data_IF_648548395239
#
_entry.id   IF_648548395239
#
_cell.length_a   1.000
_cell.length_b   1.000
_cell.length_c   1.000
_cell.angle_alpha   90.00
_cell.angle_beta   90.00
_cell.angle_gamma   90.00
#
_symmetry.space_group_name_H-M   'P 1'
#
loop_
_entity.id
_entity.type
_entity.pdbx_description
1 polymer ?
#
# COMPACT_ATOMS: atom_id res chain seq x y z
N UNK A 1 -15.46 7.98 24.36
CA UNK A 1 -16.19 8.85 24.46
C UNK A 1 -17.71 9.04 24.27
N UNK A 2 -18.29 8.92 25.61
CA UNK A 2 -19.71 8.67 25.86
C UNK A 2 -21.34 9.37 25.47
N UNK A 3 -20.55 10.48 25.35
CA UNK A 3 -21.11 11.64 25.55
C UNK A 3 -22.77 11.61 24.42
N UNK A 4 -22.93 11.28 23.21
CA UNK A 4 -24.17 10.80 22.86
C UNK A 4 -25.47 9.97 23.17
N UNK A 5 -24.53 9.17 24.93
CA UNK A 5 -25.65 8.23 25.12
C UNK A 5 -26.16 9.20 26.54
N UNK A 6 -25.58 9.85 26.73
CA UNK A 6 -26.01 10.83 28.20
C UNK A 6 -26.92 11.94 27.65
N UNK A 7 -27.35 12.63 26.30
CA UNK A 7 -28.27 13.22 26.19
C UNK A 7 -29.26 12.71 25.55
N UNK A 8 -29.38 11.29 25.10
CA UNK A 8 -30.58 10.64 25.01
C UNK A 8 -31.41 10.08 26.27
N UNK A 9 -30.12 9.82 27.07
CA UNK A 9 -31.28 8.97 27.83
C UNK A 9 -31.74 10.36 29.24
N UNK A 10 -30.80 11.48 29.41
CA UNK A 10 -31.15 12.29 30.71
C UNK A 10 -32.13 13.44 29.69
N UNK A 11 -32.41 14.05 28.20
CA UNK A 11 -33.30 14.89 27.67
C UNK A 11 -34.31 13.93 27.34
N UNK A 12 -34.53 12.88 26.73
CA UNK A 12 -35.87 12.30 26.14
C UNK A 12 -36.36 10.86 27.13
N UNK A 13 -35.60 10.24 27.74
CA UNK A 13 -35.87 9.21 28.55
C UNK A 13 -35.76 8.09 27.67
N UNK A 14 -35.10 8.08 26.99
CA UNK A 14 -35.48 6.83 26.14
C UNK A 14 -34.03 5.69 26.42
N UNK A 15 -34.77 4.48 26.41
CA UNK A 15 -34.70 3.23 26.90
C UNK A 15 -32.94 2.91 26.44
N UNK A 16 -31.99 2.78 26.42
CA UNK A 16 -30.62 2.57 26.72
C UNK A 16 -30.40 2.16 24.87
N UNK A 17 -31.25 0.92 24.59
CA UNK A 17 -30.85 0.40 23.34
C UNK A 17 -31.38 1.47 22.29
N UNK A 18 -32.57 2.51 22.56
CA UNK A 18 -32.67 3.53 21.56
C UNK A 18 -32.02 4.47 21.31
N UNK A 19 -31.45 4.80 22.55
CA UNK A 19 -30.15 6.13 22.64
C UNK A 19 -28.97 5.66 21.83
N UNK A 20 -28.76 4.41 21.92
CA UNK A 20 -27.39 3.36 21.24
C UNK A 20 -28.03 3.52 19.78
N UNK A 21 -28.93 3.02 19.22
CA UNK A 21 -29.60 2.95 17.83
C UNK A 21 -29.58 4.23 17.23
N UNK A 22 -30.33 5.25 18.02
CA UNK A 22 -29.99 6.73 17.40
C UNK A 22 -28.76 7.50 17.37
N UNK A 23 -27.57 6.97 17.89
CA UNK A 23 -26.06 6.89 17.94
C UNK A 23 -25.66 6.99 17.03
N UNK A 24 -25.44 5.57 16.35
CA UNK A 24 -24.86 4.98 15.52
C UNK A 24 -26.04 5.20 14.17
N UNK A 25 -26.50 5.23 14.10
CA UNK A 25 -27.68 5.66 12.94
C UNK A 25 -27.01 7.50 12.28
N UNK A 26 -27.12 7.75 13.50
CA UNK A 26 -26.86 9.89 13.19
C UNK A 26 -24.79 9.43 12.63
N UNK A 27 -24.50 8.57 13.34
CA UNK A 27 -22.72 8.82 12.84
C UNK A 27 -22.36 8.14 11.73
N UNK A 28 -23.45 7.44 11.48
CA UNK A 28 -23.46 6.21 10.07
C UNK A 28 -24.42 6.74 8.60
N UNK A 29 -24.30 7.85 9.38
CA UNK A 29 -25.14 8.97 8.71
C UNK A 29 -26.55 8.52 7.62
N UNK A 30 -26.86 7.53 8.37
CA UNK A 30 -28.33 6.68 8.11
C UNK A 30 -29.56 7.28 8.49
N UNK A 31 -29.48 8.02 8.97
CA UNK A 31 -30.43 9.28 9.30
C UNK A 31 -31.82 8.76 10.22
N UNK A 32 -32.12 7.24 10.34
CA UNK A 32 -33.23 6.53 10.90
C UNK A 32 -34.36 7.78 11.35
N UNK A 33 -33.75 8.31 12.52
CA UNK A 33 -34.77 9.31 13.45
C UNK A 33 -34.22 10.37 13.76
N UNK A 34 -35.51 11.22 12.81
CA UNK A 34 -35.28 12.80 13.08
C UNK A 34 -35.82 13.23 14.90
N UNK A 35 -34.77 14.30 15.08
CA UNK A 35 -35.50 14.37 15.86
C UNK A 35 -36.75 15.60 16.17
N UNK A 36 -37.62 15.08 16.75
CA UNK A 36 -38.96 15.83 16.89
C UNK A 36 -38.46 17.27 17.45
N UNK A 37 -38.90 18.08 16.44
CA UNK A 37 -39.04 19.61 16.68
C UNK A 37 -40.37 20.00 17.76
N UNK A 38 -39.42 19.84 18.76
CA UNK A 38 -39.97 20.80 19.88
C UNK A 38 -39.99 21.93 19.92
N UNK A 39 -40.41 22.86 20.61
CA UNK A 39 -40.15 24.27 20.40
C UNK A 39 -38.68 24.76 20.72
N UNK A 40 -38.30 24.30 21.44
CA UNK A 40 -36.98 24.54 22.19
C UNK A 40 -36.04 23.48 21.19
N UNK A 41 -35.39 24.67 20.30
CA UNK A 41 -34.46 23.91 19.12
C UNK A 41 -33.33 23.53 19.24
N UNK A 42 -32.61 23.40 20.92
CA UNK A 42 -31.64 22.93 21.24
C UNK A 42 -31.18 21.45 21.07
N UNK A 43 -32.46 20.83 20.44
CA UNK A 43 -31.96 18.75 20.27
C UNK A 43 -31.36 19.29 19.01
N UNK A 44 -31.94 20.41 18.21
CA UNK A 44 -31.56 19.69 16.74
C UNK A 44 -29.84 20.59 16.12
N UNK A 45 -29.56 21.39 17.56
CA UNK A 45 -28.38 22.39 17.67
C UNK A 45 -27.45 20.88 17.79
N UNK A 46 -27.72 20.26 19.07
CA UNK A 46 -26.59 19.29 19.56
C UNK A 46 -26.71 17.88 18.60
N UNK A 47 -27.44 17.64 18.09
CA UNK A 47 -27.62 16.91 16.71
C UNK A 47 -26.65 17.02 15.53
N UNK A 48 -26.42 18.51 15.57
CA UNK A 48 -26.40 18.83 13.90
C UNK A 48 -24.84 18.90 14.76
N UNK A 49 -24.01 19.24 15.75
CA UNK A 49 -22.72 19.29 16.34
C UNK A 49 -22.09 17.57 16.11
N UNK A 50 -23.06 17.18 17.12
CA UNK A 50 -22.88 16.07 16.97
C UNK A 50 -22.57 14.76 15.85
N UNK A 51 -23.36 15.31 14.54
CA UNK A 51 -23.07 15.10 13.17
C UNK A 51 -21.89 14.89 12.41
N UNK A 52 -21.63 16.56 12.90
CA UNK A 52 -20.45 17.25 11.91
C UNK A 52 -18.81 16.29 12.51
N UNK A 53 -19.00 16.21 13.97
CA UNK A 53 -17.48 15.45 14.56
C UNK A 53 -18.00 13.81 14.57
N UNK A 54 -18.88 13.21 14.93
CA UNK A 54 -19.53 11.84 14.54
C UNK A 54 -19.35 11.33 13.22
N UNK A 55 -19.42 11.97 12.14
CA UNK A 55 -19.12 11.19 10.52
C UNK A 55 -18.01 11.27 10.68
N UNK A 56 -17.24 12.11 10.86
CA UNK A 56 -15.64 12.35 10.32
C UNK A 56 -14.56 11.19 10.77
N UNK A 57 -15.13 10.99 12.32
CA UNK A 57 -14.88 10.08 13.05
C UNK A 57 -14.74 8.59 12.92
N UNK A 58 -16.32 8.70 12.90
CA UNK A 58 -16.56 7.45 11.98
C UNK A 58 -16.16 6.90 10.51
N UNK A 59 -15.79 7.54 9.69
CA UNK A 59 -15.56 7.32 8.59
C UNK A 59 -13.48 6.61 9.14
N UNK A 60 -13.33 8.08 9.63
CA UNK A 60 -11.89 7.04 10.20
C UNK A 60 -11.69 5.69 10.80
N UNK A 61 -12.44 5.24 11.96
CA UNK A 61 -12.36 4.28 12.33
C UNK A 61 -12.85 3.10 11.38
N UNK A 62 -13.48 3.22 10.14
CA UNK A 62 -13.83 2.58 9.41
C UNK A 62 -12.63 2.20 8.08
N UNK A 63 -11.90 3.27 7.76
CA UNK A 63 -11.09 3.12 7.28
C UNK A 63 -9.42 2.59 7.88
N UNK A 64 -9.42 2.57 9.30
CA UNK A 64 -8.65 1.49 9.87
C UNK A 64 -8.90 0.22 9.74
N UNK A 65 -9.80 0.06 9.96
CA UNK A 65 -10.53 -1.17 9.51
C UNK A 65 -10.67 -1.95 8.39
N UNK A 66 -10.69 -0.92 7.67
CA UNK A 66 -11.06 -1.57 6.35
C UNK A 66 -9.54 -1.51 5.62
N UNK A 67 -8.51 -1.02 6.35
CA UNK A 67 -7.16 -1.02 6.12
C UNK A 67 -6.39 -2.55 6.69
N UNK A 68 -7.13 -2.83 7.18
CA UNK A 68 -6.60 -4.11 8.22
C UNK A 68 -7.01 -5.24 7.23
N UNK A 69 -8.11 -5.34 6.98
CA UNK A 69 -8.74 -6.19 6.45
C UNK A 69 -8.21 -6.58 4.86
N UNK A 70 -7.86 -5.04 4.31
CA UNK A 70 -7.07 -5.45 3.19
C UNK A 70 -5.47 -6.20 2.97
N UNK A 71 -5.18 -5.59 3.84
CA UNK A 71 -3.66 -6.01 4.70
C UNK A 71 -3.26 -7.33 5.11
N UNK A 72 -4.30 -8.28 5.00
CA UNK A 72 -4.84 -9.08 5.59
C UNK A 72 -5.46 -10.38 4.24
N UNK A 73 -5.94 -9.70 3.57
CA UNK A 73 -6.47 -9.76 2.15
C UNK A 73 -4.75 -10.04 1.09
N UNK A 74 -4.15 -9.40 0.90
CA UNK A 74 -2.85 -9.02 0.34
C UNK A 74 -1.82 -10.26 0.38
N UNK A 75 -1.58 -10.13 2.13
CA UNK A 75 -0.90 -10.80 2.63
C UNK A 75 -0.63 -12.36 2.36
N UNK A 76 -2.13 -13.07 2.61
CA UNK A 76 -2.88 -14.25 1.89
C UNK A 76 -2.39 -14.15 0.77
N UNK A 77 -3.06 -14.03 -0.44
CA UNK A 77 -2.79 -14.25 -1.63
C UNK A 77 -1.50 -13.84 -1.92
N UNK A 78 -0.41 -13.28 -1.24
CA UNK A 78 0.89 -13.17 -1.56
C UNK A 78 1.38 -14.86 -1.19
N UNK A 79 1.12 -15.24 0.31
CA UNK A 79 1.58 -16.49 1.13
C UNK A 79 1.09 -17.41 0.30
N UNK A 80 -0.18 -17.71 -0.80
CA UNK A 80 -0.66 -18.52 -1.67
C UNK A 80 0.09 -18.67 -2.47
N UNK A 81 0.63 -17.78 -3.40
CA UNK A 81 1.16 -17.28 -4.58
C UNK A 81 2.49 -17.97 -4.25
N UNK A 82 3.22 -17.56 -3.33
CA UNK A 82 4.53 -17.87 -3.04
C UNK A 82 4.89 -19.49 -2.75
N UNK A 83 3.60 -20.28 -2.58
CA UNK A 83 4.04 -21.41 -2.08
C UNK A 83 2.72 -22.53 -3.28
N UNK A 84 2.03 -21.98 -4.01
CA UNK A 84 2.05 -22.29 -5.33
C UNK A 84 3.30 -22.83 -6.06
N UNK A 85 3.45 -24.16 -7.03
CA UNK A 85 4.31 -25.05 -7.43
C UNK A 85 4.38 -24.19 -8.42
N UNK A 86 5.87 -24.04 -9.37
CA UNK A 86 6.00 -23.16 -10.50
C UNK A 86 5.35 -23.98 -11.70
N UNK A 87 4.47 -23.31 -12.41
CA UNK A 87 4.15 -24.04 -13.54
C UNK A 87 4.86 -23.86 -14.82
N UNK A 88 4.74 -24.63 -15.90
CA UNK A 88 5.14 -24.44 -16.78
C UNK A 88 5.34 -23.68 -17.78
N UNK A 89 4.64 -22.94 -17.93
CA UNK A 89 4.35 -21.78 -18.50
C UNK A 89 5.63 -20.76 -17.72
N UNK A 90 5.25 -20.66 -16.45
CA UNK A 90 6.44 -19.92 -15.92
C UNK A 90 7.99 -19.71 -16.70
N UNK A 91 7.99 -21.71 -16.31
CA UNK A 91 9.70 -21.42 -16.96
C UNK A 91 10.23 -21.23 -18.39
N UNK A 92 8.50 -21.01 -18.99
CA UNK A 92 9.30 -20.60 -20.61
C UNK A 92 9.50 -19.37 -20.18
N UNK A 93 9.32 -18.60 -19.49
CA UNK A 93 9.62 -16.87 -19.27
C UNK A 93 10.84 -16.62 -19.26
N UNK A 94 11.27 -17.75 -18.34
CA UNK A 94 12.46 -17.74 -17.58
C UNK A 94 13.47 -17.78 -18.75
N UNK A 95 13.66 -18.84 -19.74
CA UNK A 95 13.74 -19.41 -20.93
C UNK A 95 13.80 -18.28 -22.41
N UNK A 96 12.54 -17.89 -22.32
CA UNK A 96 12.49 -16.48 -23.20
C UNK A 96 13.45 -15.35 -23.19
N UNK A 97 13.68 -15.18 -21.99
CA UNK A 97 13.99 -13.57 -21.25
C UNK A 97 16.06 -14.08 -21.40
N UNK A 98 16.66 -15.86 -20.62
CA UNK A 98 17.91 -16.08 -20.47
C UNK A 98 18.41 -16.21 -21.61
N UNK A 99 17.38 -17.35 -22.49
CA UNK A 99 18.39 -17.31 -23.88
C UNK A 99 19.29 -18.77 -24.01
N UNK A 100 19.68 -18.97 -22.56
CA UNK A 100 20.48 -20.11 -22.70
C UNK A 100 20.06 -21.47 -22.92
N UNK A 101 20.81 -22.29 -23.19
CA UNK A 101 19.85 -23.87 -23.73
C UNK A 101 19.11 -24.06 -22.84
N UNK A 102 18.03 -25.46 -22.69
CA UNK A 102 17.36 -26.14 -22.17
C UNK A 102 18.08 -26.63 -20.79
N UNK A 103 17.99 -26.14 -19.73
CA UNK A 103 18.98 -26.14 -18.64
C UNK A 103 17.47 -26.92 -17.54
N UNK A 104 17.85 -28.48 -17.41
CA UNK A 104 17.14 -29.40 -16.60
C UNK A 104 16.72 -28.69 -15.02
N UNK A 105 17.60 -27.61 -14.15
CA UNK A 105 17.88 -27.36 -13.06
C UNK A 105 17.85 -26.23 -13.27
N UNK A 106 16.90 -25.37 -12.73
CA UNK A 106 17.22 -23.99 -12.31
C UNK A 106 18.38 -23.36 -11.06
N UNK A 107 19.08 -22.24 -11.23
CA UNK A 107 20.04 -21.69 -10.43
C UNK A 107 19.16 -20.91 -8.93
N UNK A 108 19.34 -20.67 -8.13
CA UNK A 108 18.80 -19.41 -7.58
C UNK A 108 18.55 -18.22 -7.80
N UNK A 109 19.49 -17.47 -8.59
CA UNK A 109 19.00 -16.45 -9.03
C UNK A 109 17.70 -16.91 -10.30
N UNK A 110 17.89 -17.64 -11.08
CA UNK A 110 16.63 -18.08 -12.04
C UNK A 110 15.24 -18.27 -11.13
N UNK A 111 15.48 -18.72 -10.15
CA UNK A 111 14.10 -19.34 -9.33
C UNK A 111 13.54 -18.22 -8.71
N UNK A 112 14.78 -17.01 -8.39
CA UNK A 112 14.34 -15.74 -7.78
C UNK A 112 13.27 -14.94 -8.82
N UNK A 113 14.28 -15.15 -9.96
CA UNK A 113 13.59 -14.41 -11.51
C UNK A 113 11.96 -14.85 -11.61
N UNK A 114 12.05 -15.97 -11.82
CA UNK A 114 10.42 -16.53 -11.58
C UNK A 114 9.41 -16.27 -10.72
N UNK A 115 9.99 -16.69 -9.84
CA UNK A 115 9.24 -15.99 -8.34
C UNK A 115 8.83 -14.54 -8.28
N UNK A 116 10.00 -13.54 -8.56
CA UNK A 116 9.34 -12.16 -8.69
C UNK A 116 8.29 -11.73 -9.36
N UNK A 117 8.55 -12.54 -10.89
CA UNK A 117 7.38 -12.21 -11.81
C UNK A 117 6.20 -12.82 -11.62
N UNK A 118 6.16 -14.31 -10.99
CA UNK A 118 4.83 -14.71 -10.68
C UNK A 118 3.96 -13.87 -9.19
N UNK A 119 4.90 -13.33 -8.51
CA UNK A 119 4.28 -12.75 -7.37
C UNK A 119 3.52 -11.31 -7.73
N UNK A 120 4.12 -10.97 -8.88
CA UNK A 120 4.22 -9.34 -9.69
C UNK A 120 4.24 -8.30 -9.31
N UNK A 121 5.21 -8.49 -8.90
CA UNK A 121 6.13 -7.45 -7.79
C UNK A 121 7.07 -7.14 -9.07
N UNK A 122 7.65 -7.39 -10.35
CA UNK A 122 8.50 -7.00 -11.29
C UNK A 122 7.68 -7.43 -12.94
N UNK A 123 8.34 -6.69 -13.28
CA UNK A 123 7.42 -6.97 -14.57
C UNK A 123 8.34 -7.38 -15.99
N UNK A 124 8.39 -7.81 -16.88
CA UNK A 124 8.66 -8.57 -17.96
C UNK A 124 10.08 -7.79 -18.36
N UNK A 125 9.79 -6.97 -18.71
CA UNK A 125 10.14 -5.73 -19.09
C UNK A 125 11.65 -4.94 -18.50
N UNK A 126 11.02 -4.68 -16.83
CA UNK A 126 11.69 -4.49 -15.64
C UNK A 126 13.11 -5.44 -15.88
N UNK A 127 12.49 -6.91 -15.70
CA UNK A 127 13.55 -7.67 -15.27
C UNK A 127 14.92 -7.74 -16.65
N UNK A 128 14.24 -7.75 -17.80
CA UNK A 128 15.07 -7.43 -19.02
C UNK A 128 15.77 -6.30 -18.89
N UNK A 129 15.56 -4.87 -18.19
CA UNK A 129 16.09 -4.20 -18.24
C UNK A 129 17.41 -4.10 -17.20
N UNK A 130 17.14 -4.99 -16.17
CA UNK A 130 18.18 -5.11 -14.97
C UNK A 130 19.13 -5.94 -15.58
N UNK A 131 18.86 -7.32 -16.23
CA UNK A 131 19.88 -8.02 -16.72
C UNK A 131 20.62 -7.75 -17.92
N UNK A 132 20.70 -6.50 -19.05
CA UNK A 132 20.80 -6.04 -19.55
C UNK A 132 21.69 -5.03 -19.15
N UNK A 133 21.58 -4.60 -17.98
CA UNK A 133 22.76 -3.47 -17.25
C UNK A 133 23.50 -4.32 -16.69
N UNK A 134 23.14 -5.81 -15.52
CA UNK A 134 24.15 -6.67 -15.43
C UNK A 134 25.16 -7.14 -16.63
N UNK A 135 24.69 -7.33 -17.65
CA UNK A 135 25.32 -8.02 -18.76
C UNK A 135 26.43 -7.14 -18.83
N UNK A 136 26.01 -5.65 -19.01
CA UNK A 136 27.03 -4.93 -19.31
C UNK A 136 27.82 -4.48 -18.40
N UNK A 137 28.13 -4.90 -17.38
CA UNK A 137 28.88 -4.73 -16.31
C UNK A 137 29.86 -5.94 -16.29
N UNK A 138 28.89 -7.25 -16.45
CA UNK A 138 29.23 -8.33 -16.82
C UNK A 138 30.32 -8.65 -17.85
N UNK A 139 31.12 -7.86 -18.22
CA UNK A 139 32.06 -7.82 -19.28
C UNK A 139 32.63 -9.10 -19.66
N UNK A 140 33.08 -10.04 -19.06
CA UNK A 140 33.54 -11.59 -19.06
C UNK A 140 32.39 -12.56 -18.77
N UNK A 141 31.54 -12.22 -18.58
CA UNK A 141 30.25 -13.36 -19.13
C UNK A 141 30.64 -14.28 -17.90
N UNK A 142 30.65 -14.18 -16.98
CA UNK A 142 31.73 -14.79 -15.50
C UNK A 142 30.74 -15.12 -14.73
N UNK A 143 28.91 -14.18 -15.15
CA UNK A 143 27.58 -14.03 -14.21
C UNK A 143 28.13 -13.50 -12.98
N UNK A 144 29.24 -12.52 -12.57
CA UNK A 144 29.76 -11.98 -11.44
C UNK A 144 30.07 -11.23 -11.50
N UNK A 145 29.12 -9.95 -10.88
CA UNK A 145 29.87 -8.17 -11.10
C UNK A 145 30.82 -8.00 -9.43
N UNK A 146 31.86 -7.85 -9.93
CA UNK A 146 32.30 -6.93 -8.58
C UNK A 146 31.83 -5.83 -7.86
N UNK A 147 31.59 -5.98 -6.74
CA UNK A 147 31.04 -5.13 -6.01
C UNK A 147 31.74 -3.20 -5.74
N UNK A 148 32.95 -3.70 -5.86
CA UNK A 148 33.34 -2.38 -6.55
C UNK A 148 33.33 -1.66 -7.40
N UNK A 149 32.85 -2.30 -8.69
CA UNK A 149 32.59 -1.55 -9.89
C UNK A 149 31.18 -1.24 -10.07
N UNK A 150 30.43 -1.67 -8.92
CA UNK A 150 29.03 -0.99 -8.55
C UNK A 150 28.98 0.27 -8.06
N UNK A 151 29.88 0.26 -7.07
CA UNK A 151 30.04 1.66 -6.21
C UNK A 151 30.79 2.45 -7.02
N UNK A 152 31.74 2.44 -7.68
CA UNK A 152 32.53 3.93 -8.42
C UNK A 152 31.85 3.78 -9.63
N UNK A 153 30.75 3.73 -10.01
CA UNK A 153 29.51 4.03 -10.67
C UNK A 153 28.66 5.06 -10.26
N UNK A 154 28.33 5.03 -8.66
CA UNK A 154 27.73 5.75 -7.86
C UNK A 154 28.23 6.68 -7.53
N UNK A 155 29.43 6.97 -7.22
CA UNK A 155 30.43 7.98 -6.72
C UNK A 155 31.00 8.91 -7.71
N UNK A 156 31.03 8.81 -8.84
CA UNK A 156 31.19 9.25 -10.10
C UNK A 156 29.73 10.19 -10.42
N UNK A 157 28.61 9.41 -9.86
CA UNK A 157 27.35 10.14 -10.33
C UNK A 157 27.06 11.07 -9.46
N UNK A 158 27.85 11.00 -7.87
CA UNK A 158 27.59 11.67 -6.65
C UNK A 158 28.43 12.93 -7.26
N UNK A 159 29.51 12.63 -7.85
CA UNK A 159 30.37 13.74 -7.88
C UNK A 159 30.01 14.77 -9.04
N UNK A 160 29.66 14.34 -9.87
CA UNK A 160 28.78 14.81 -11.42
C UNK A 160 27.71 15.99 -10.57
N UNK A 161 26.57 15.59 -10.12
CA UNK A 161 25.70 16.42 -9.33
C UNK A 161 26.03 17.79 -8.10
N UNK A 162 27.14 17.08 -7.26
CA UNK A 162 27.82 17.97 -6.78
C UNK A 162 28.63 19.04 -7.79
N UNK A 163 28.89 18.45 -8.62
CA UNK A 163 30.02 19.84 -9.54
C UNK A 163 28.83 20.50 -10.16
N UNK A 164 27.81 19.95 -11.18
CA UNK A 164 26.88 20.92 -11.61
C UNK A 164 26.18 21.56 -10.52
N UNK A 165 25.50 21.39 -8.89
CA UNK A 165 24.99 22.22 -8.28
C UNK A 165 26.16 22.94 -7.55
N UNK A 166 26.79 23.52 -7.59
CA UNK A 166 28.33 24.32 -7.68
C UNK A 166 28.67 25.15 -9.21
N UNK A 167 28.00 25.14 -9.90
CA UNK A 167 27.89 25.61 -11.05
C UNK A 167 27.10 26.62 -11.46
N UNK A 168 25.77 25.65 -10.96
CA UNK A 168 24.46 26.98 -10.92
C UNK A 168 24.42 27.80 -9.70
N UNK A 169 25.37 27.57 -8.73
CA UNK A 169 25.45 28.47 -7.34
C UNK A 169 26.61 29.59 -7.70
N UNK A 170 27.31 29.53 -8.94
CA UNK A 170 28.55 30.52 -9.05
C UNK A 170 28.03 31.08 -10.19
N UNK A 171 26.75 30.73 -10.85
CA UNK A 171 26.20 31.52 -11.86
C UNK A 171 24.91 32.19 -11.57
N UNK A 172 24.69 32.50 -10.33
CA UNK A 172 23.32 33.24 -9.30
C UNK A 172 24.72 34.63 -8.66
N UNK A 173 25.80 34.29 -8.45
CA UNK A 173 26.35 35.55 -7.63
C UNK A 173 27.01 36.03 -8.36
#
# INVERSE_FOLDING_TARGET
RVDGVFFGVYAKKWSFIRSLYFAVSTCSTAGLQGVDTSPDGWQVLFAALFSLVGVPLYGAALGTVANVWVDSYHNKAFDDRLNDRLEAADMQFVEYIDGHEESETLDLAEFMEVQLLKLGVVDCDLLRKLRDQFNKLDTDHSGRVEKQVLLLGQETRIQRIRATRQAARKEQV
#
